data_IF_504382412319
#
_entry.id   IF_504382412319
#
_cell.length_a   1.000
_cell.length_b   1.000
_cell.length_c   1.000
_cell.angle_alpha   90.00
_cell.angle_beta   90.00
_cell.angle_gamma   90.00
#
_symmetry.space_group_name_H-M   'P 1'
#
loop_
_entity.id
_entity.type
_entity.pdbx_description
1 polymer ?
2 non-polymer ?
3 non-polymer ?
4 water ?
#
# COMPACT_ATOMS: atom_id res chain seq x y z
N UNK A 27 40.61 25.08 -19.12
CA UNK A 27 40.28 23.72 -19.53
C UNK A 27 39.66 22.91 -18.39
N UNK A 28 38.80 23.55 -17.61
CA UNK A 28 38.12 22.84 -16.55
C UNK A 28 36.81 22.27 -17.06
N UNK A 29 36.55 20.98 -16.89
CA UNK A 29 35.29 20.41 -17.36
C UNK A 29 34.14 20.82 -16.46
N UNK A 30 32.93 20.72 -17.01
CA UNK A 30 31.73 20.85 -16.22
C UNK A 30 31.49 19.56 -15.43
N UNK A 31 30.67 19.68 -14.38
CA UNK A 31 30.26 18.57 -13.52
C UNK A 31 28.74 18.56 -13.45
N UNK A 32 28.14 17.40 -13.69
CA UNK A 32 26.68 17.25 -13.52
C UNK A 32 26.37 16.97 -12.05
N UNK A 33 25.49 17.77 -11.47
CA UNK A 33 25.17 17.69 -10.04
C UNK A 33 23.82 16.98 -9.89
N UNK A 34 23.85 15.77 -9.33
CA UNK A 34 22.64 14.97 -9.10
C UNK A 34 22.11 15.28 -7.71
N UNK A 35 20.99 15.96 -7.64
CA UNK A 35 20.21 15.97 -6.42
C UNK A 35 19.30 14.76 -6.37
N UNK A 36 18.67 14.55 -5.21
CA UNK A 36 17.75 13.42 -5.08
C UNK A 36 16.57 13.52 -6.04
N UNK A 37 16.18 14.75 -6.41
CA UNK A 37 15.09 14.88 -7.37
C UNK A 37 15.46 14.27 -8.70
N UNK A 38 16.63 14.64 -9.23
CA UNK A 38 17.09 14.09 -10.49
C UNK A 38 17.32 12.59 -10.39
N UNK A 39 17.88 12.15 -9.27
CA UNK A 39 18.21 10.73 -9.11
C UNK A 39 16.95 9.88 -9.13
N UNK A 40 15.92 10.28 -8.38
CA UNK A 40 14.72 9.47 -8.29
C UNK A 40 13.97 9.47 -9.62
N UNK A 41 13.94 10.62 -10.30
CA UNK A 41 13.41 10.68 -11.65
C UNK A 41 14.07 9.64 -12.55
N UNK A 42 15.40 9.59 -12.51
CA UNK A 42 16.13 8.69 -13.37
C UNK A 42 16.00 7.22 -12.95
N UNK A 43 15.73 6.95 -11.67
CA UNK A 43 15.46 5.57 -11.24
C UNK A 43 14.28 4.99 -12.01
N UNK A 44 13.21 5.76 -12.17
CA UNK A 44 12.06 5.28 -12.92
C UNK A 44 12.37 5.22 -14.42
N UNK A 45 13.13 6.19 -14.93
CA UNK A 45 13.52 6.15 -16.35
C UNK A 45 14.28 4.87 -16.67
N UNK A 46 15.17 4.43 -15.77
CA UNK A 46 15.96 3.24 -16.02
C UNK A 46 15.10 1.99 -16.14
N UNK A 47 13.93 1.99 -15.51
CA UNK A 47 13.00 0.87 -15.60
C UNK A 47 12.04 1.01 -16.78
N UNK A 48 12.17 2.08 -17.56
CA UNK A 48 11.32 2.34 -18.72
C UNK A 48 9.84 2.34 -18.34
N UNK A 49 9.51 3.04 -17.27
CA UNK A 49 8.12 3.17 -16.88
C UNK A 49 7.92 4.49 -16.15
N UNK A 50 6.66 4.82 -15.91
CA UNK A 50 6.28 6.06 -15.26
C UNK A 50 5.93 5.77 -13.81
N UNK A 51 6.43 6.62 -12.91
CA UNK A 51 6.20 6.41 -11.50
C UNK A 51 6.31 7.70 -10.72
N UNK A 52 5.67 7.69 -9.56
CA UNK A 52 5.78 8.78 -8.60
C UNK A 52 6.00 8.17 -7.22
N UNK A 53 6.71 8.91 -6.38
CA UNK A 53 6.89 8.57 -4.98
C UNK A 53 6.43 9.77 -4.17
N UNK A 54 5.40 9.58 -3.38
CA UNK A 54 4.83 10.63 -2.53
C UNK A 54 5.36 10.41 -1.13
N UNK A 55 5.89 11.47 -0.51
CA UNK A 55 6.45 11.41 0.84
C UNK A 55 5.67 12.38 1.71
N UNK A 56 5.30 11.94 2.92
CA UNK A 56 4.66 12.85 3.87
C UNK A 56 5.33 12.75 5.23
N UNK A 57 5.73 13.90 5.76
CA UNK A 57 6.15 13.93 7.15
C UNK A 57 5.89 15.33 7.67
N UNK A 58 5.56 15.43 8.96
CA UNK A 58 5.24 16.72 9.58
C UNK A 58 4.17 17.46 8.79
N UNK A 59 3.18 16.72 8.29
CA UNK A 59 2.06 17.29 7.53
C UNK A 59 2.51 18.04 6.29
N UNK A 60 3.64 17.63 5.70
CA UNK A 60 4.16 18.20 4.48
C UNK A 60 4.39 17.07 3.48
N UNK A 61 3.90 17.26 2.26
CA UNK A 61 3.97 16.26 1.19
C UNK A 61 4.93 16.74 0.12
N UNK A 62 5.85 15.87 -0.30
CA UNK A 62 6.76 16.14 -1.40
C UNK A 62 6.65 15.03 -2.44
N UNK A 63 6.79 15.41 -3.71
CA UNK A 63 6.66 14.47 -4.83
C UNK A 63 7.99 14.25 -5.55
N UNK A 64 8.28 12.98 -5.86
CA UNK A 64 9.50 12.62 -6.59
C UNK A 64 9.13 11.62 -7.67
N UNK A 65 10.03 11.46 -8.62
CA UNK A 65 9.83 10.48 -9.70
C UNK A 65 9.83 11.13 -11.06
N UNK A 66 9.52 10.33 -12.08
CA UNK A 66 9.54 10.84 -13.45
C UNK A 66 8.15 11.18 -13.98
N UNK A 67 7.09 10.98 -13.19
CA UNK A 67 5.72 11.19 -13.64
C UNK A 67 4.90 11.79 -12.49
N UNK A 68 5.19 13.05 -12.15
CA UNK A 68 4.57 13.66 -10.98
C UNK A 68 3.07 13.79 -11.11
N UNK A 69 2.54 13.84 -12.34
CA UNK A 69 1.09 13.95 -12.51
C UNK A 69 0.35 12.71 -12.00
N UNK A 70 1.05 11.58 -11.80
CA UNK A 70 0.39 10.43 -11.22
C UNK A 70 -0.08 10.70 -9.78
N UNK A 71 0.53 11.66 -9.09
CA UNK A 71 0.27 11.81 -7.67
C UNK A 71 -1.19 12.16 -7.40
N UNK A 72 -1.83 12.92 -8.31
CA UNK A 72 -3.24 13.27 -8.16
C UNK A 72 -4.11 12.63 -9.22
N UNK A 73 -3.70 11.47 -9.71
CA UNK A 73 -4.50 10.66 -10.61
C UNK A 73 -5.04 9.47 -9.82
N UNK A 74 -6.30 9.12 -10.07
CA UNK A 74 -6.93 7.99 -9.39
C UNK A 74 -6.50 6.69 -10.06
N UNK A 75 -6.14 5.70 -9.25
CA UNK A 75 -5.87 4.33 -9.72
C UNK A 75 -6.57 3.32 -8.83
N UNK A 76 -6.82 2.14 -9.39
CA UNK A 76 -7.37 1.11 -8.50
C UNK A 76 -6.32 0.78 -7.43
N UNK A 77 -6.73 0.58 -6.18
CA UNK A 77 -5.74 0.39 -5.11
C UNK A 77 -5.05 -0.96 -5.13
N UNK A 78 -5.63 -1.96 -5.80
CA UNK A 78 -5.15 -3.34 -5.67
C UNK A 78 -5.01 -3.71 -4.20
N UNK A 79 -3.99 -4.51 -3.87
CA UNK A 79 -3.90 -5.07 -2.54
C UNK A 79 -3.56 -4.05 -1.46
N UNK A 80 -3.25 -2.79 -1.80
CA UNK A 80 -3.16 -1.79 -0.73
C UNK A 80 -4.47 -1.69 0.03
N UNK A 81 -5.59 -2.04 -0.61
CA UNK A 81 -6.88 -1.99 0.04
C UNK A 81 -6.98 -2.95 1.22
N UNK A 82 -6.12 -3.97 1.25
CA UNK A 82 -6.17 -4.92 2.37
C UNK A 82 -6.03 -4.20 3.71
N UNK A 83 -5.30 -3.08 3.74
CA UNK A 83 -5.19 -2.30 4.97
C UNK A 83 -6.55 -1.87 5.48
N UNK A 84 -7.37 -1.34 4.57
CA UNK A 84 -8.69 -0.85 4.96
C UNK A 84 -9.68 -1.99 5.19
N UNK A 85 -9.59 -3.05 4.38
CA UNK A 85 -10.42 -4.25 4.59
C UNK A 85 -10.20 -4.79 6.00
N UNK A 86 -8.94 -4.89 6.42
CA UNK A 86 -8.64 -5.40 7.76
C UNK A 86 -9.21 -4.49 8.84
N UNK A 87 -9.01 -3.17 8.68
CA UNK A 87 -9.56 -2.23 9.64
C UNK A 87 -11.07 -2.39 9.77
N UNK A 88 -11.77 -2.46 8.64
CA UNK A 88 -13.23 -2.60 8.67
C UNK A 88 -13.64 -3.92 9.30
N UNK A 89 -12.96 -5.01 8.95
CA UNK A 89 -13.35 -6.31 9.46
C UNK A 89 -13.15 -6.44 10.96
N UNK A 90 -12.04 -5.90 11.46
CA UNK A 90 -11.76 -5.95 12.90
C UNK A 90 -12.67 -5.01 13.68
N UNK A 91 -12.88 -3.79 13.19
CA UNK A 91 -13.72 -2.83 13.90
C UNK A 91 -15.15 -3.35 14.03
N UNK A 92 -15.67 -4.00 12.99
CA UNK A 92 -17.02 -4.51 13.00
C UNK A 92 -17.12 -5.94 13.51
N UNK A 93 -16.01 -6.46 14.08
CA UNK A 93 -15.99 -7.75 14.78
C UNK A 93 -16.42 -8.90 13.88
N UNK A 94 -16.05 -8.82 12.60
CA UNK A 94 -16.22 -9.92 11.67
C UNK A 94 -15.09 -10.94 11.74
N UNK A 95 -14.00 -10.58 12.40
CA UNK A 95 -12.83 -11.43 12.53
C UNK A 95 -12.07 -10.94 13.75
N UNK A 96 -10.93 -11.58 14.01
CA UNK A 96 -10.01 -11.12 15.05
C UNK A 96 -8.60 -11.50 14.61
N UNK A 97 -7.61 -10.90 15.26
CA UNK A 97 -6.23 -11.05 14.81
C UNK A 97 -5.69 -12.46 14.99
N UNK A 98 -6.34 -13.31 15.79
CA UNK A 98 -5.86 -14.67 16.00
C UNK A 98 -6.61 -15.70 15.16
N UNK A 99 -7.69 -15.30 14.49
CA UNK A 99 -8.45 -16.26 13.70
C UNK A 99 -7.58 -16.85 12.60
N UNK A 100 -7.64 -18.16 12.45
CA UNK A 100 -6.93 -18.87 11.39
C UNK A 100 -7.93 -19.10 10.27
N UNK A 101 -7.71 -18.43 9.14
CA UNK A 101 -8.53 -18.63 7.94
C UNK A 101 -8.06 -19.90 7.24
N UNK A 102 -8.97 -20.85 7.06
CA UNK A 102 -8.59 -22.15 6.55
C UNK A 102 -8.52 -22.16 5.03
N UNK A 103 -7.50 -22.82 4.49
CA UNK A 103 -7.44 -23.08 3.05
C UNK A 103 -8.37 -24.26 2.77
N UNK A 104 -9.42 -24.01 2.02
CA UNK A 104 -10.48 -24.99 1.84
C UNK A 104 -10.32 -25.83 0.59
N UNK A 105 -9.21 -25.68 -0.13
CA UNK A 105 -8.83 -26.68 -1.12
C UNK A 105 -8.79 -26.25 -2.57
N UNK A 106 -9.15 -25.01 -2.92
CA UNK A 106 -9.04 -24.58 -4.29
C UNK A 106 -7.58 -24.29 -4.64
N UNK A 107 -7.25 -24.48 -5.91
CA UNK A 107 -5.90 -24.14 -6.37
C UNK A 107 -5.73 -22.63 -6.34
N UNK A 108 -4.78 -22.15 -5.55
CA UNK A 108 -4.59 -20.72 -5.43
C UNK A 108 -3.52 -20.22 -6.40
N UNK A 109 -3.39 -18.89 -6.50
CA UNK A 109 -2.45 -18.33 -7.47
C UNK A 109 -1.02 -18.72 -7.17
N UNK A 110 -0.71 -18.99 -5.90
CA UNK A 110 0.64 -19.33 -5.49
C UNK A 110 0.55 -20.46 -4.48
N UNK A 111 1.47 -21.43 -4.59
CA UNK A 111 1.53 -22.52 -3.63
C UNK A 111 1.73 -22.00 -2.21
N UNK A 112 2.45 -20.88 -2.07
CA UNK A 112 2.68 -20.30 -0.74
C UNK A 112 1.37 -19.87 -0.07
N UNK A 113 0.31 -19.66 -0.83
CA UNK A 113 -0.98 -19.29 -0.25
C UNK A 113 -1.81 -20.49 0.18
N UNK A 114 -1.38 -21.71 -0.16
CA UNK A 114 -2.19 -22.91 0.07
C UNK A 114 -1.91 -23.48 1.47
N UNK A 115 -2.38 -22.74 2.46
CA UNK A 115 -2.21 -23.09 3.86
C UNK A 115 -3.20 -22.27 4.68
N UNK A 116 -3.48 -22.75 5.89
CA UNK A 116 -4.28 -21.98 6.83
C UNK A 116 -3.42 -20.82 7.35
N UNK A 117 -4.03 -19.64 7.53
CA UNK A 117 -3.22 -18.49 7.93
C UNK A 117 -4.10 -17.41 8.54
N UNK A 118 -3.47 -16.53 9.31
CA UNK A 118 -4.15 -15.41 9.94
C UNK A 118 -4.27 -14.25 8.97
N UNK A 119 -5.06 -13.24 9.36
CA UNK A 119 -5.15 -12.01 8.59
C UNK A 119 -3.78 -11.37 8.41
N UNK A 120 -2.95 -11.40 9.46
CA UNK A 120 -1.62 -10.82 9.37
C UNK A 120 -0.71 -11.55 8.40
N UNK A 121 -0.74 -12.89 8.42
CA UNK A 121 0.07 -13.62 7.46
C UNK A 121 -0.43 -13.40 6.03
N UNK A 122 -1.76 -13.33 5.86
CA UNK A 122 -2.33 -13.05 4.55
C UNK A 122 -1.99 -11.66 4.07
N UNK A 123 -1.87 -10.70 5.00
CA UNK A 123 -1.40 -9.36 4.64
C UNK A 123 -0.01 -9.42 4.01
N UNK A 124 0.93 -10.08 4.69
CA UNK A 124 2.30 -10.13 4.20
C UNK A 124 2.39 -10.87 2.88
N UNK A 125 1.63 -11.97 2.74
CA UNK A 125 1.62 -12.73 1.50
C UNK A 125 0.75 -12.11 0.42
N UNK A 126 -0.04 -11.08 0.75
CA UNK A 126 -1.03 -10.53 -0.17
C UNK A 126 -1.98 -11.61 -0.66
N UNK A 127 -2.41 -12.47 0.25
CA UNK A 127 -3.23 -13.62 -0.09
C UNK A 127 -4.68 -13.17 -0.31
N UNK A 128 -4.98 -12.75 -1.54
CA UNK A 128 -6.29 -12.29 -2.00
C UNK A 128 -7.45 -13.16 -1.49
N UNK A 129 -7.40 -14.50 -1.60
CA UNK A 129 -8.61 -15.25 -1.17
C UNK A 129 -8.96 -15.11 0.30
N UNK A 130 -7.99 -14.86 1.19
CA UNK A 130 -8.34 -14.65 2.59
C UNK A 130 -9.12 -13.36 2.75
N UNK A 131 -8.71 -12.33 2.03
CA UNK A 131 -9.37 -11.04 2.14
C UNK A 131 -10.68 -10.99 1.35
N UNK A 132 -10.84 -11.86 0.34
CA UNK A 132 -12.16 -12.00 -0.29
C UNK A 132 -13.14 -12.65 0.67
N UNK A 133 -12.69 -13.63 1.46
CA UNK A 133 -13.55 -14.22 2.48
C UNK A 133 -13.93 -13.18 3.53
N UNK A 134 -12.98 -12.35 3.94
CA UNK A 134 -13.30 -11.30 4.90
C UNK A 134 -14.26 -10.28 4.30
N UNK A 135 -14.03 -9.89 3.04
CA UNK A 135 -14.91 -8.91 2.40
C UNK A 135 -16.34 -9.41 2.33
N UNK A 136 -16.51 -10.72 2.11
CA UNK A 136 -17.86 -11.27 2.01
C UNK A 136 -18.53 -11.34 3.38
N UNK A 137 -17.77 -11.57 4.45
CA UNK A 137 -18.35 -11.50 5.78
C UNK A 137 -18.84 -10.09 6.09
N UNK A 138 -18.02 -9.09 5.79
CA UNK A 138 -18.44 -7.71 5.97
C UNK A 138 -19.72 -7.44 5.18
N UNK A 139 -19.74 -7.86 3.92
CA UNK A 139 -20.91 -7.70 3.09
C UNK A 139 -20.91 -6.37 2.36
N UNK A 140 -21.62 -6.35 1.24
CA UNK A 140 -21.58 -5.19 0.35
C UNK A 140 -22.08 -3.94 1.05
N UNK A 141 -23.17 -4.06 1.82
CA UNK A 141 -23.78 -2.86 2.42
C UNK A 141 -22.87 -2.24 3.48
N UNK A 142 -22.37 -3.06 4.41
CA UNK A 142 -21.48 -2.52 5.44
C UNK A 142 -20.17 -2.02 4.85
N UNK A 143 -19.66 -2.71 3.84
CA UNK A 143 -18.39 -2.31 3.21
C UNK A 143 -18.59 -0.93 2.57
N UNK A 144 -19.64 -0.77 1.78
CA UNK A 144 -19.87 0.51 1.10
C UNK A 144 -20.07 1.63 2.12
N UNK A 145 -20.78 1.34 3.21
CA UNK A 145 -21.00 2.38 4.22
C UNK A 145 -19.69 2.76 4.91
N UNK A 146 -18.84 1.77 5.21
CA UNK A 146 -17.58 2.06 5.89
C UNK A 146 -16.59 2.76 4.97
N UNK A 147 -16.54 2.36 3.71
CA UNK A 147 -15.65 3.02 2.75
C UNK A 147 -16.05 4.47 2.57
N UNK A 148 -17.35 4.74 2.47
CA UNK A 148 -17.83 6.11 2.35
C UNK A 148 -17.59 6.89 3.66
N UNK A 149 -17.78 6.24 4.81
CA UNK A 149 -17.52 6.91 6.08
C UNK A 149 -16.06 7.36 6.18
N UNK A 150 -15.12 6.50 5.76
CA UNK A 150 -13.70 6.82 5.75
C UNK A 150 -13.40 7.87 4.67
N UNK A 151 -14.16 7.86 3.58
CA UNK A 151 -13.86 8.71 2.44
C UNK A 151 -12.61 8.27 1.71
N UNK A 152 -12.48 6.97 1.46
CA UNK A 152 -11.28 6.43 0.82
C UNK A 152 -11.43 6.56 -0.69
N UNK A 153 -10.59 7.41 -1.30
CA UNK A 153 -10.60 7.56 -2.74
C UNK A 153 -11.92 8.07 -3.24
N UNK A 154 -12.40 7.49 -4.34
CA UNK A 154 -13.72 7.82 -4.85
C UNK A 154 -14.84 7.17 -4.04
N UNK A 155 -14.49 6.27 -3.12
CA UNK A 155 -15.43 5.67 -2.17
C UNK A 155 -16.55 4.88 -2.85
N UNK A 156 -16.28 4.36 -4.04
CA UNK A 156 -17.28 3.62 -4.82
C UNK A 156 -16.82 2.18 -4.96
N UNK A 157 -17.67 1.24 -4.53
CA UNK A 157 -17.32 -0.17 -4.58
C UNK A 157 -18.22 -0.99 -5.50
N UNK A 158 -19.25 -0.39 -6.08
CA UNK A 158 -20.07 -1.13 -7.02
C UNK A 158 -20.83 -2.27 -6.36
N UNK A 159 -21.02 -3.34 -7.14
CA UNK A 159 -21.89 -4.45 -6.77
C UNK A 159 -21.14 -5.77 -6.55
N UNK A 160 -19.83 -5.82 -6.80
CA UNK A 160 -19.04 -7.04 -6.69
C UNK A 160 -18.17 -6.90 -5.44
N UNK A 161 -18.60 -7.54 -4.35
CA UNK A 161 -17.95 -7.37 -3.06
C UNK A 161 -16.56 -8.01 -3.00
N UNK A 162 -16.21 -8.90 -3.94
CA UNK A 162 -14.98 -9.68 -3.84
C UNK A 162 -13.86 -9.22 -4.77
N UNK A 163 -14.05 -8.12 -5.52
CA UNK A 163 -12.99 -7.71 -6.44
C UNK A 163 -12.98 -6.21 -6.71
N UNK A 164 -13.76 -5.41 -5.98
CA UNK A 164 -13.91 -4.00 -6.33
C UNK A 164 -12.62 -3.21 -6.17
N UNK A 165 -11.66 -3.73 -5.39
CA UNK A 165 -10.37 -3.10 -5.21
C UNK A 165 -9.33 -3.57 -6.22
N UNK A 166 -9.65 -4.58 -7.03
CA UNK A 166 -8.72 -5.14 -8.01
C UNK A 166 -8.97 -4.71 -9.45
N UNK A 167 -10.24 -4.49 -9.83
CA UNK A 167 -10.59 -4.18 -11.21
C UNK A 167 -11.54 -2.99 -11.25
N UNK A 168 -11.56 -2.22 -10.17
CA UNK A 168 -12.51 -1.13 -10.05
C UNK A 168 -13.84 -1.63 -9.54
N UNK A 169 -14.76 -0.71 -9.27
CA UNK A 169 -14.70 0.73 -9.57
C UNK A 169 -13.99 1.58 -8.51
N UNK A 170 -13.49 1.00 -7.43
CA UNK A 170 -12.82 1.79 -6.42
C UNK A 170 -11.47 2.28 -6.94
N UNK A 171 -11.22 3.59 -6.77
CA UNK A 171 -9.97 4.20 -7.18
C UNK A 171 -9.56 5.23 -6.15
N UNK A 172 -8.24 5.47 -6.06
CA UNK A 172 -7.67 6.35 -5.05
C UNK A 172 -6.40 6.95 -5.64
N UNK A 173 -6.09 8.20 -5.24
CA UNK A 173 -4.84 8.78 -5.73
C UNK A 173 -3.69 8.42 -4.81
N UNK A 174 -2.45 8.50 -5.32
CA UNK A 174 -1.30 8.28 -4.42
C UNK A 174 -1.25 9.27 -3.26
N UNK A 175 -1.63 10.52 -3.48
CA UNK A 175 -1.69 11.47 -2.38
C UNK A 175 -2.70 11.03 -1.34
N UNK A 176 -3.88 10.57 -1.79
CA UNK A 176 -4.86 10.07 -0.84
C UNK A 176 -4.32 8.86 -0.08
N UNK A 177 -3.57 7.99 -0.76
CA UNK A 177 -2.97 6.86 -0.04
C UNK A 177 -1.95 7.30 1.00
N UNK A 178 -1.10 8.30 0.68
CA UNK A 178 -0.12 8.71 1.69
C UNK A 178 -0.83 9.34 2.88
N UNK A 179 -1.92 10.08 2.61
CA UNK A 179 -2.67 10.69 3.70
C UNK A 179 -3.30 9.62 4.58
N UNK A 180 -3.88 8.60 3.94
CA UNK A 180 -4.50 7.50 4.67
C UNK A 180 -3.47 6.77 5.52
N UNK A 181 -2.33 6.39 4.93
CA UNK A 181 -1.39 5.56 5.65
C UNK A 181 -0.70 6.34 6.76
N UNK A 182 -0.49 7.65 6.56
CA UNK A 182 0.06 8.45 7.65
C UNK A 182 -0.92 8.54 8.81
N UNK A 183 -2.21 8.69 8.51
CA UNK A 183 -3.21 8.66 9.57
C UNK A 183 -3.19 7.34 10.31
N UNK A 184 -3.10 6.21 9.59
CA UNK A 184 -2.99 4.94 10.27
C UNK A 184 -1.78 4.91 11.18
N UNK A 185 -0.63 5.35 10.66
CA UNK A 185 0.61 5.31 11.44
C UNK A 185 0.48 6.12 12.72
N UNK A 186 -0.27 7.22 12.68
CA UNK A 186 -0.45 8.08 13.84
C UNK A 186 -1.68 7.73 14.67
N UNK A 187 -2.39 6.64 14.34
CA UNK A 187 -3.63 6.26 15.03
C UNK A 187 -4.69 7.37 14.93
N UNK A 188 -4.77 8.02 13.77
CA UNK A 188 -5.68 9.14 13.55
C UNK A 188 -6.88 8.79 12.68
N UNK A 189 -6.98 7.56 12.20
CA UNK A 189 -8.14 7.18 11.41
C UNK A 189 -9.35 7.02 12.32
N UNK A 190 -10.56 7.12 11.77
CA UNK A 190 -11.78 6.93 12.59
C UNK A 190 -12.09 5.47 12.85
N UNK A 191 -11.17 4.79 13.52
CA UNK A 191 -11.34 3.43 14.02
C UNK A 191 -10.79 3.41 15.44
N UNK A 192 -11.11 2.38 16.19
CA UNK A 192 -10.59 2.28 17.55
C UNK A 192 -9.07 2.19 17.53
N UNK A 193 -8.46 2.61 18.65
CA UNK A 193 -7.00 2.62 18.74
C UNK A 193 -6.42 1.21 18.65
N UNK A 194 -7.09 0.25 19.30
CA UNK A 194 -6.59 -1.14 19.28
C UNK A 194 -6.62 -1.72 17.87
N UNK A 195 -7.71 -1.46 17.12
CA UNK A 195 -7.82 -1.96 15.75
C UNK A 195 -6.71 -1.37 14.88
N UNK A 196 -6.45 -0.07 14.99
CA UNK A 196 -5.37 0.53 14.21
C UNK A 196 -4.01 -0.03 14.61
N UNK A 197 -3.78 -0.21 15.92
CA UNK A 197 -2.51 -0.79 16.36
C UNK A 197 -2.34 -2.20 15.82
N UNK A 198 -3.42 -2.98 15.80
CA UNK A 198 -3.35 -4.36 15.32
C UNK A 198 -3.03 -4.41 13.83
N UNK A 199 -3.65 -3.53 13.04
CA UNK A 199 -3.38 -3.53 11.60
C UNK A 199 -1.97 -3.05 11.32
N UNK A 200 -1.52 -2.02 12.04
CA UNK A 200 -0.12 -1.60 11.94
C UNK A 200 0.82 -2.78 12.14
N UNK A 201 0.54 -3.62 13.14
CA UNK A 201 1.41 -4.77 13.40
C UNK A 201 1.47 -5.73 12.22
N UNK A 202 0.41 -5.80 11.42
CA UNK A 202 0.42 -6.68 10.26
C UNK A 202 1.29 -6.18 9.12
N UNK A 203 1.72 -4.92 9.17
CA UNK A 203 2.38 -4.26 8.06
C UNK A 203 3.88 -4.13 8.22
N UNK A 204 4.46 -4.64 9.30
CA UNK A 204 5.89 -4.50 9.51
C UNK A 204 6.65 -5.34 8.49
N UNK A 205 7.51 -4.68 7.72
CA UNK A 205 8.31 -5.33 6.69
C UNK A 205 9.77 -5.53 7.08
N UNK A 206 10.36 -4.63 7.87
CA UNK A 206 11.78 -4.66 8.13
C UNK A 206 12.08 -3.83 9.38
N UNK A 207 13.04 -4.30 10.18
CA UNK A 207 13.53 -3.51 11.31
C UNK A 207 15.04 -3.70 11.40
N UNK A 208 15.75 -2.58 11.48
CA UNK A 208 17.20 -2.65 11.65
C UNK A 208 17.71 -1.28 12.07
N UNK A 209 18.70 -1.27 12.96
CA UNK A 209 19.40 -0.05 13.38
C UNK A 209 18.46 1.00 13.97
N UNK A 210 17.36 0.57 14.59
CA UNK A 210 16.41 1.49 15.15
C UNK A 210 15.38 2.04 14.20
N UNK A 211 15.44 1.65 12.92
CA UNK A 211 14.45 2.00 11.94
C UNK A 211 13.47 0.85 11.77
N UNK A 212 12.21 1.19 11.52
CA UNK A 212 11.20 0.23 11.12
C UNK A 212 10.59 0.68 9.80
N UNK A 213 10.35 -0.26 8.90
CA UNK A 213 9.61 0.03 7.68
C UNK A 213 8.35 -0.81 7.69
N UNK A 214 7.21 -0.13 7.57
CA UNK A 214 5.90 -0.74 7.43
C UNK A 214 5.39 -0.47 6.02
N UNK A 215 4.57 -1.36 5.48
CA UNK A 215 3.95 -1.02 4.21
C UNK A 215 3.24 -2.21 3.59
N UNK A 216 2.61 -1.92 2.44
CA UNK A 216 1.80 -2.90 1.73
C UNK A 216 1.96 -2.67 0.24
N UNK A 217 2.30 -3.73 -0.48
CA UNK A 217 2.38 -3.69 -1.93
C UNK A 217 0.99 -3.89 -2.57
N UNK A 218 0.91 -3.49 -3.82
CA UNK A 218 -0.27 -3.79 -4.63
C UNK A 218 0.12 -3.87 -6.09
N UNK A 219 -0.55 -4.74 -6.82
CA UNK A 219 -0.33 -4.83 -8.27
C UNK A 219 -1.64 -5.25 -8.91
N UNK A 220 -2.30 -4.31 -9.59
CA UNK A 220 -3.50 -4.61 -10.37
C UNK A 220 -3.03 -5.12 -11.73
N UNK A 221 -3.06 -6.44 -11.92
CA UNK A 221 -2.55 -7.05 -13.13
C UNK A 221 -3.61 -7.21 -14.21
N UNK A 222 -4.89 -7.12 -13.85
CA UNK A 222 -5.97 -7.48 -14.76
C UNK A 222 -6.61 -6.27 -15.42
N UNK A 223 -6.08 -5.08 -15.19
CA UNK A 223 -6.52 -3.87 -15.87
C UNK A 223 -5.38 -3.39 -16.77
N UNK A 224 -5.71 -2.47 -17.68
CA UNK A 224 -4.71 -1.88 -18.54
C UNK A 224 -4.88 -0.36 -18.52
N UNK A 225 -3.82 0.41 -18.23
CA UNK A 225 -2.47 -0.04 -17.85
C UNK A 225 -2.44 -0.67 -16.46
N UNK A 226 -1.51 -1.58 -16.21
CA UNK A 226 -1.37 -2.15 -14.88
C UNK A 226 -0.82 -1.09 -13.94
N UNK A 227 -1.18 -1.20 -12.66
CA UNK A 227 -0.70 -0.26 -11.66
C UNK A 227 -0.02 -1.02 -10.53
N UNK A 228 1.11 -0.49 -10.07
CA UNK A 228 1.82 -1.05 -8.94
C UNK A 228 1.95 -0.03 -7.82
N UNK A 229 1.90 -0.53 -6.58
CA UNK A 229 1.88 0.32 -5.39
C UNK A 229 2.82 -0.24 -4.35
N UNK A 230 3.38 0.67 -3.55
CA UNK A 230 3.97 0.30 -2.28
C UNK A 230 3.75 1.49 -1.34
N UNK A 231 2.84 1.31 -0.39
CA UNK A 231 2.40 2.38 0.49
C UNK A 231 2.69 2.00 1.95
N UNK A 232 3.23 2.92 2.72
CA UNK A 232 3.62 2.57 4.07
C UNK A 232 4.30 3.72 4.78
N UNK A 233 5.15 3.41 5.76
CA UNK A 233 5.88 4.47 6.43
C UNK A 233 7.14 3.91 7.07
N UNK A 234 8.08 4.82 7.31
CA UNK A 234 9.29 4.54 8.06
C UNK A 234 9.12 5.16 9.44
N UNK A 235 9.41 4.41 10.48
CA UNK A 235 9.58 4.97 11.81
C UNK A 235 11.08 5.08 12.08
N UNK A 236 11.57 6.30 12.28
CA UNK A 236 12.99 6.54 12.48
C UNK A 236 13.36 6.31 13.94
N UNK A 237 14.66 6.20 14.26
CA UNK A 237 15.06 5.86 15.64
C UNK A 237 14.50 6.80 16.71
N UNK A 238 14.29 8.08 16.38
CA UNK A 238 13.72 9.00 17.36
C UNK A 238 12.19 8.99 17.39
N UNK A 239 11.56 8.11 16.62
CA UNK A 239 10.11 8.00 16.59
C UNK A 239 9.44 8.76 15.46
N UNK A 240 10.17 9.56 14.70
CA UNK A 240 9.56 10.33 13.61
C UNK A 240 8.99 9.39 12.56
N UNK A 241 7.80 9.73 12.05
CA UNK A 241 7.10 8.95 11.03
C UNK A 241 7.27 9.66 9.69
N UNK A 242 7.76 8.93 8.69
CA UNK A 242 7.85 9.43 7.32
C UNK A 242 7.07 8.48 6.43
N UNK A 243 5.90 8.92 5.98
CA UNK A 243 5.03 8.06 5.20
C UNK A 243 5.36 8.16 3.72
N UNK A 244 5.04 7.09 2.98
CA UNK A 244 5.33 7.06 1.56
C UNK A 244 4.21 6.36 0.80
N UNK A 245 4.05 6.76 -0.46
CA UNK A 245 3.19 6.02 -1.39
C UNK A 245 3.90 6.02 -2.74
N UNK A 246 4.42 4.85 -3.14
CA UNK A 246 4.98 4.66 -4.47
C UNK A 246 3.88 4.15 -5.38
N UNK A 247 3.79 4.72 -6.57
CA UNK A 247 2.78 4.31 -7.54
C UNK A 247 3.39 4.37 -8.92
N UNK A 248 3.30 3.27 -9.67
CA UNK A 248 3.98 3.20 -10.95
C UNK A 248 3.19 2.34 -11.92
N UNK A 249 3.43 2.54 -13.21
CA UNK A 249 2.87 1.63 -14.21
C UNK A 249 3.70 0.35 -14.23
N UNK A 250 3.03 -0.79 -14.18
CA UNK A 250 3.68 -2.08 -14.23
C UNK A 250 3.54 -2.71 -15.61
N UNK A 251 4.43 -3.64 -15.90
CA UNK A 251 4.29 -4.53 -17.04
C UNK A 251 4.55 -5.96 -16.57
N UNK A 252 4.01 -6.92 -17.32
CA UNK A 252 4.03 -8.31 -16.87
C UNK A 252 5.43 -8.87 -16.74
N UNK A 253 6.38 -8.37 -17.53
CA UNK A 253 7.74 -8.89 -17.45
C UNK A 253 8.51 -8.37 -16.24
N UNK A 254 7.95 -7.43 -15.48
CA UNK A 254 8.69 -6.90 -14.35
C UNK A 254 8.63 -7.86 -13.17
N UNK A 255 9.73 -7.99 -12.42
CA UNK A 255 9.66 -8.71 -11.13
C UNK A 255 8.89 -7.87 -10.14
N UNK A 256 8.12 -8.54 -9.27
CA UNK A 256 7.33 -7.81 -8.27
C UNK A 256 8.23 -6.97 -7.38
N UNK A 257 9.46 -7.44 -7.12
CA UNK A 257 10.38 -6.72 -6.24
C UNK A 257 10.86 -5.40 -6.82
N UNK A 258 10.50 -5.08 -8.08
CA UNK A 258 10.87 -3.78 -8.65
C UNK A 258 10.31 -2.65 -7.79
N UNK A 259 9.15 -2.86 -7.17
CA UNK A 259 8.54 -1.81 -6.35
C UNK A 259 9.37 -1.59 -5.10
N UNK A 260 9.79 -2.69 -4.46
CA UNK A 260 10.62 -2.60 -3.27
C UNK A 260 11.99 -2.01 -3.60
N UNK A 261 12.56 -2.40 -4.73
CA UNK A 261 13.86 -1.86 -5.14
C UNK A 261 13.80 -0.35 -5.33
N UNK A 262 12.81 0.13 -6.11
CA UNK A 262 12.70 1.57 -6.35
C UNK A 262 12.43 2.32 -5.04
N UNK A 263 11.57 1.79 -4.19
CA UNK A 263 11.30 2.43 -2.92
C UNK A 263 12.56 2.55 -2.07
N UNK A 264 13.27 1.44 -1.87
CA UNK A 264 14.40 1.45 -0.95
C UNK A 264 15.51 2.36 -1.45
N UNK A 265 15.80 2.34 -2.75
CA UNK A 265 16.84 3.22 -3.28
C UNK A 265 16.44 4.68 -3.11
N UNK A 266 15.15 4.99 -3.31
CA UNK A 266 14.71 6.37 -3.20
C UNK A 266 14.73 6.84 -1.75
N UNK A 267 14.28 6.00 -0.82
CA UNK A 267 14.32 6.39 0.59
C UNK A 267 15.75 6.63 1.06
N UNK A 268 16.70 5.84 0.56
CA UNK A 268 18.10 6.08 0.92
C UNK A 268 18.60 7.39 0.33
N UNK A 269 18.25 7.67 -0.93
CA UNK A 269 18.66 8.93 -1.54
C UNK A 269 18.09 10.12 -0.77
N UNK A 270 16.89 10.00 -0.24
CA UNK A 270 16.22 11.04 0.53
C UNK A 270 16.71 11.11 1.98
N UNK A 271 17.61 10.21 2.38
CA UNK A 271 18.11 10.18 3.76
C UNK A 271 17.02 9.89 4.78
N UNK A 272 15.96 9.21 4.33
CA UNK A 272 14.91 8.76 5.23
C UNK A 272 15.34 7.49 5.97
N UNK A 273 16.09 6.63 5.30
CA UNK A 273 16.77 5.49 5.91
C UNK A 273 18.25 5.61 5.56
X LIG B 1 1.08 -7.78 -4.24
X LIG B 1 -0.11 -8.63 -4.52
X LIG B 1 1.10 -7.50 -2.78
X LIG B 1 2.34 -8.52 -4.61
X LIG B 1 1.00 -6.51 -5.00
X LIG C 1 12.92 18.74 -2.36
X LIG C 1 12.81 19.97 -1.49
X LIG C 1 13.23 17.56 -1.50
X LIG C 1 11.64 18.52 -3.09
X LIG C 1 14.04 18.95 -3.33
X LIG D 1 10.43 -2.37 1.79
X LIG D 1 11.01 -3.78 1.69
X LIG D 1 11.36 -3.96 0.33
X LIG D 1 9.92 -4.78 2.07
X LIG D 1 12.25 -3.85 2.59
X LIG D 1 12.99 -5.17 2.82
X LIG D 1 12.24 -5.98 3.72
X LIG D 1 13.32 -5.92 1.54
#
# INVERSE_FOLDING_TARGET
>A
MNKYFTCYVVASLFLSGCTVQHNLINETPSQIVQGHNQVIHQYFDEKNTSGVLVIQTDKKINLYGNALSRANTEYVPASTFKMLNALIGLENQKTDINEIFKWKGEKRSFTAWEKDMTLGEAMKLSAVPVYQELARRIGLDLMQKEVKRIGFGNAEIGQQVDNFWLVGPLKVTPIQEVEFVSQLAHTQLPFSEKVQANVKNMLLLEESNGYKIFGKTGWAMDIKPQVGWLTGWVEQPDGKIVAFALNMEMRSEMPASIRNELLMKSLKQLNII
>B hetero
1 SO4 S O1 O2 O3 O4
>C hetero
1 SO4 S O1 O2 O3 O4
>D hetero
1 MPD C1 C2 O2 CM C3 C4 O4 C5
#
